data_IF_598858272066
#
_entry.id   IF_598858272066
#
_cell.length_a   1.000
_cell.length_b   1.000
_cell.length_c   1.000
_cell.angle_alpha   90.00
_cell.angle_beta   90.00
_cell.angle_gamma   90.00
#
_symmetry.space_group_name_H-M   'P 1'
#
loop_
_entity.id
_entity.type
_entity.pdbx_description
1 polymer ?
#
# COMPACT_ATOMS: atom_id res chain seq x y z
N UNK A 1 -5.07 -12.49 -48.93
CA UNK A 1 -5.62 -12.69 -47.81
C UNK A 1 -5.37 -13.05 -46.77
N UNK A 2 -4.77 -14.40 -46.59
CA UNK A 2 -3.94 -14.77 -45.38
C UNK A 2 -3.26 -14.12 -44.36
N UNK A 3 -2.00 -13.55 -45.53
CA UNK A 3 -1.43 -12.82 -45.02
C UNK A 3 -1.47 -10.97 -44.37
N UNK A 4 -2.54 -10.35 -44.95
CA UNK A 4 -3.08 -9.54 -44.59
C UNK A 4 -4.08 -9.47 -42.80
N UNK A 5 -4.44 -10.55 -42.74
CA UNK A 5 -5.75 -11.37 -41.37
C UNK A 5 -4.41 -11.27 -40.09
N UNK A 6 -3.09 -12.21 -40.57
CA UNK A 6 -2.12 -12.20 -39.73
C UNK A 6 -1.40 -10.72 -39.37
N UNK A 7 -1.43 -9.70 -39.76
CA UNK A 7 -0.78 -8.09 -39.60
C UNK A 7 -1.88 -7.67 -38.96
N UNK A 8 -3.38 -8.10 -39.07
CA UNK A 8 -4.19 -7.19 -38.40
C UNK A 8 -4.05 -8.16 -36.98
N UNK A 9 -4.25 -9.11 -36.88
CA UNK A 9 -4.28 -9.82 -35.06
C UNK A 9 -2.67 -9.62 -34.74
N UNK A 10 -1.89 -9.51 -35.13
CA UNK A 10 -0.72 -8.74 -34.04
C UNK A 10 -0.25 -7.09 -34.18
N UNK A 11 -1.17 -6.37 -34.48
CA UNK A 11 -2.13 -5.08 -34.02
C UNK A 11 -2.71 -5.26 -33.15
N UNK A 12 -3.48 -6.06 -33.11
CA UNK A 12 -4.39 -6.28 -31.89
C UNK A 12 -4.20 -6.80 -30.42
N UNK A 13 -2.59 -7.33 -30.79
CA UNK A 13 -1.85 -7.71 -29.43
C UNK A 13 -1.48 -6.47 -29.02
N UNK A 14 -1.25 -5.33 -29.11
CA UNK A 14 -0.39 -3.94 -28.78
C UNK A 14 -1.27 -3.65 -27.85
N UNK A 15 -3.05 -3.59 -27.91
CA UNK A 15 -3.57 -2.81 -26.99
C UNK A 15 -4.25 -3.44 -25.41
N UNK A 16 -3.24 -4.35 -25.26
CA UNK A 16 -3.48 -5.22 -23.88
C UNK A 16 -3.69 -4.27 -23.10
N UNK A 17 -4.29 -3.19 -22.82
CA UNK A 17 -4.62 -2.40 -21.17
C UNK A 17 -3.53 -2.27 -20.11
N UNK A 18 -3.16 -0.95 -20.41
CA UNK A 18 -2.28 -0.35 -19.37
C UNK A 18 -3.39 -0.02 -18.68
N UNK A 19 -3.93 -0.77 -17.86
CA UNK A 19 -5.16 -0.09 -16.31
C UNK A 19 -3.52 0.33 -15.37
N UNK A 20 -3.07 0.93 -15.71
CA UNK A 20 -1.97 1.67 -14.31
C UNK A 20 -2.87 3.00 -14.10
N UNK A 21 -3.61 2.56 -13.27
CA UNK A 21 -4.19 4.05 -11.83
C UNK A 21 -2.86 4.89 -11.09
N UNK A 22 -2.29 5.83 -12.28
CA UNK A 22 -0.95 5.93 -11.61
C UNK A 22 -1.72 7.24 -11.25
N UNK A 23 -2.17 7.39 -10.14
CA UNK A 23 -2.40 8.29 -9.69
C UNK A 23 -1.15 8.92 -9.23
N UNK A 24 -0.58 10.24 -9.97
CA UNK A 24 0.72 10.17 -9.04
C UNK A 24 0.60 11.53 -7.97
N UNK A 25 0.40 11.68 -7.10
CA UNK A 25 0.09 12.29 -5.89
C UNK A 25 1.81 13.20 -5.40
N UNK A 26 1.04 14.39 -4.83
CA UNK A 26 1.90 15.57 -5.01
C UNK A 26 3.07 15.14 -3.42
N UNK A 27 3.82 16.02 -3.30
CA UNK A 27 4.87 15.46 -2.41
C UNK A 27 4.48 15.31 -0.73
N UNK A 28 4.73 14.36 0.04
CA UNK A 28 4.27 13.93 1.73
C UNK A 28 3.39 15.28 2.52
N UNK A 29 2.71 15.39 2.97
CA UNK A 29 1.77 14.20 3.69
C UNK A 29 0.47 14.20 2.31
N UNK A 30 -0.19 12.93 2.47
CA UNK A 30 -0.92 11.98 1.53
C UNK A 30 -1.68 11.39 1.49
N UNK A 31 -3.09 11.36 0.90
CA UNK A 31 -3.77 9.73 1.08
C UNK A 31 -4.05 9.33 -0.36
N UNK A 32 -4.02 7.89 -0.27
CA UNK A 32 -4.51 6.93 -1.22
C UNK A 32 -5.77 6.11 -1.33
N UNK A 33 -6.84 6.45 -1.83
CA UNK A 33 -7.76 5.46 -1.45
C UNK A 33 -8.29 4.05 -2.63
N UNK A 34 -8.56 3.23 -2.01
CA UNK A 34 -9.00 2.31 -3.16
C UNK A 34 -10.98 1.81 -2.31
N UNK A 35 -11.53 0.88 -3.07
CA UNK A 35 -12.77 0.26 -2.41
C UNK A 35 -12.51 -0.44 -1.20
N UNK A 36 -11.62 -0.53 -0.63
CA UNK A 36 -10.97 -1.37 0.79
C UNK A 36 -10.80 -0.69 1.79
N UNK A 37 -9.84 0.10 1.25
CA UNK A 37 -8.63 0.66 2.24
C UNK A 37 -8.19 2.17 1.86
N UNK A 38 -8.03 3.06 3.15
CA UNK A 38 -7.56 4.25 3.05
C UNK A 38 -6.25 3.91 3.91
N UNK A 39 -5.24 4.45 2.88
CA UNK A 39 -4.26 5.05 3.35
C UNK A 39 -3.56 6.21 3.80
N UNK A 40 -3.08 6.50 4.52
CA UNK A 40 -2.47 8.08 4.74
C UNK A 40 -1.44 7.88 5.19
N UNK A 41 -0.72 9.03 4.26
CA UNK A 41 1.19 9.47 5.33
C UNK A 41 0.80 10.85 5.58
N UNK A 42 0.35 10.97 7.21
CA UNK A 42 0.34 12.70 7.52
C UNK A 42 1.25 13.36 8.10
N UNK A 43 1.27 14.29 8.47
CA UNK A 43 2.11 15.42 9.23
C UNK A 43 2.32 14.54 10.60
N UNK A 44 3.10 14.83 11.29
CA UNK A 44 2.81 14.16 12.89
C UNK A 44 2.24 15.18 13.70
N UNK A 45 1.02 14.31 14.09
CA UNK A 45 -0.12 15.10 15.40
C UNK A 45 0.72 15.92 16.55
N UNK A 46 1.58 14.72 16.91
CA UNK A 46 2.53 15.48 18.19
C UNK A 46 3.81 15.66 17.70
N UNK A 47 4.51 16.73 18.66
CA UNK A 47 5.54 17.10 18.29
C UNK A 47 5.90 16.98 20.03
N UNK A 48 7.17 16.28 20.52
CA UNK A 48 7.65 16.08 22.15
C UNK A 48 9.39 15.57 21.81
N UNK A 49 9.69 16.11 22.00
CA UNK A 49 11.32 15.59 22.65
C UNK A 49 11.76 13.95 22.83
N UNK A 50 10.34 13.52 23.44
CA UNK A 50 10.70 12.04 23.30
C UNK A 50 10.76 11.46 22.06
N UNK A 51 9.97 11.93 21.11
CA UNK A 51 9.70 11.12 20.17
C UNK A 51 10.74 11.84 19.02
N UNK A 52 10.63 10.72 17.52
CA UNK A 52 11.72 11.12 16.64
C UNK A 52 11.33 12.27 16.01
N UNK A 53 12.51 13.24 16.12
CA UNK A 53 12.83 14.72 15.51
C UNK A 53 13.02 14.46 14.07
N UNK A 54 12.59 15.17 12.88
CA UNK A 54 13.32 15.29 12.03
C UNK A 54 14.79 15.91 11.72
N UNK A 55 15.42 14.94 11.16
CA UNK A 55 16.87 15.67 10.72
C UNK A 55 17.01 16.55 9.52
N UNK A 56 17.22 17.52 9.17
CA UNK A 56 17.43 18.38 8.08
C UNK A 56 18.29 17.37 7.33
N UNK A 57 18.19 17.18 6.39
CA UNK A 57 19.13 16.68 5.03
C UNK A 57 18.98 15.12 5.06
N UNK A 58 18.52 14.55 6.53
CA UNK A 58 18.71 13.17 6.79
C UNK A 58 17.33 12.49 6.23
N UNK A 59 16.45 13.17 6.90
CA UNK A 59 14.99 12.28 7.61
C UNK A 59 13.61 13.27 7.61
N UNK A 60 12.86 12.91 6.97
CA UNK A 60 11.41 13.09 7.76
C UNK A 60 10.96 12.45 8.59
N UNK A 61 9.99 13.23 8.94
CA UNK A 61 9.14 12.15 10.36
C UNK A 61 7.45 12.22 9.68
N UNK A 62 6.87 11.01 9.84
CA UNK A 62 5.20 11.43 9.32
C UNK A 62 4.64 10.58 10.15
N UNK A 63 3.01 10.43 10.37
CA UNK A 63 2.13 9.97 10.75
C UNK A 63 1.73 9.08 9.29
N UNK A 64 1.53 7.56 9.96
CA UNK A 64 0.90 6.42 8.89
C UNK A 64 -0.50 5.71 9.51
N UNK A 65 -1.29 6.07 8.86
CA UNK A 65 -2.63 5.29 8.97
C UNK A 65 -3.26 4.26 8.19
N UNK A 66 -3.37 3.27 8.56
CA UNK A 66 -4.81 2.33 7.18
C UNK A 66 -6.28 2.26 7.99
N UNK A 67 -7.39 2.93 7.41
CA UNK A 67 -8.69 2.60 7.58
C UNK A 67 -9.41 0.97 6.65
N UNK A 68 -9.98 0.04 7.33
CA UNK A 68 -10.85 -0.48 6.53
C UNK A 68 -12.31 0.51 6.19
N UNK A 69 -12.45 0.49 4.89
CA UNK A 69 -13.20 1.31 4.12
C UNK A 69 -14.49 0.12 3.71
N UNK A 70 -14.12 -1.00 3.29
CA UNK A 70 -15.05 -2.13 3.05
C UNK A 70 -16.31 -2.16 4.19
N UNK A 71 -17.37 -2.42 4.05
CA UNK A 71 -18.56 -2.65 4.46
C UNK A 71 -18.57 -3.95 5.68
N UNK A 72 -17.67 -4.90 5.33
CA UNK A 72 -17.29 -6.02 6.12
C UNK A 72 -16.12 -5.92 6.85
N UNK A 73 -16.15 -6.89 8.06
CA UNK A 73 -14.79 -7.18 8.44
C UNK A 73 -13.82 -7.95 8.07
N UNK A 74 -12.50 -7.75 8.26
CA UNK A 74 -11.22 -8.87 7.07
C UNK A 74 -10.53 -9.15 8.29
N UNK A 75 -9.76 -10.44 7.73
CA UNK A 75 -8.98 -10.72 9.28
C UNK A 75 -7.50 -11.09 8.57
N UNK A 76 -6.80 -11.30 9.52
CA UNK A 76 -4.93 -11.68 9.12
C UNK A 76 -4.77 -10.43 8.22
N UNK A 77 -4.96 -9.24 8.91
CA UNK A 77 -4.65 -8.35 7.95
C UNK A 77 -3.09 -7.91 8.28
N UNK A 78 -2.19 -8.08 7.33
CA UNK A 78 -0.90 -7.19 7.15
C UNK A 78 -0.40 -6.00 6.33
N UNK A 79 0.22 -5.27 6.52
CA UNK A 79 0.78 -4.03 6.33
C UNK A 79 2.22 -4.21 6.47
N UNK A 80 3.15 -3.74 5.22
CA UNK A 80 4.40 -3.94 5.05
C UNK A 80 4.60 -2.37 4.45
N UNK A 81 5.00 -1.51 4.90
CA UNK A 81 5.76 -0.14 4.47
C UNK A 81 7.42 -0.45 4.17
N UNK A 82 7.40 0.34 2.70
CA UNK A 82 8.74 0.47 2.75
C UNK A 82 9.07 1.67 1.87
N UNK A 83 10.35 2.21 1.74
CA UNK A 83 10.91 2.99 1.00
C UNK A 83 12.00 2.80 -0.18
N UNK A 84 11.95 3.37 -1.49
CA UNK A 84 13.27 3.17 -2.33
C UNK A 84 14.60 4.03 -0.98
N UNK A 85 15.92 2.93 -1.88
CA UNK A 85 16.97 3.79 -1.77
C UNK A 85 17.58 4.25 -3.12
N UNK A 86 18.44 5.33 -3.60
CA UNK A 86 18.77 5.98 -4.46
C UNK A 86 19.83 4.60 -5.18
N UNK A 87 20.10 4.58 -6.71
CA UNK A 87 20.98 3.63 -7.15
C UNK A 87 20.81 1.79 -6.92
N UNK A 88 19.49 1.78 -6.48
CA UNK A 88 19.56 0.38 -5.94
C UNK A 88 17.63 -0.18 -6.28
N UNK A 89 17.51 -1.18 -6.44
CA UNK A 89 16.03 -1.81 -6.69
C UNK A 89 15.81 -2.60 -5.40
N UNK A 90 16.74 -2.79 -4.07
CA UNK A 90 16.55 -3.24 -3.30
C UNK A 90 15.49 -2.04 -2.58
N UNK A 91 14.35 -2.30 -1.99
CA UNK A 91 13.65 -1.54 -1.22
C UNK A 91 13.82 -1.66 0.25
N UNK A 92 13.93 -0.22 1.04
CA UNK A 92 14.29 -0.90 2.52
C UNK A 92 12.81 -0.65 3.14
N UNK A 93 12.55 -1.79 4.65
CA UNK A 93 11.66 -1.55 5.25
C UNK A 93 11.70 -0.37 6.41
N UNK A 94 10.20 0.31 6.60
CA UNK A 94 10.01 1.39 7.43
C UNK A 94 9.29 0.66 8.47
N UNK A 95 8.69 -0.04 8.38
CA UNK A 95 8.05 -0.91 9.58
C UNK A 95 6.82 -1.97 8.91
N UNK A 96 6.81 -2.88 9.40
CA UNK A 96 5.52 -4.12 9.26
C UNK A 96 4.60 -4.36 10.47
N UNK A 97 3.00 -3.89 10.38
CA UNK A 97 2.22 -4.25 11.41
C UNK A 97 1.16 -5.40 11.00
N UNK A 98 0.40 -6.14 11.81
CA UNK A 98 -0.36 -7.18 11.91
C UNK A 98 -1.45 -6.58 12.75
N UNK A 99 -2.95 -6.55 11.99
CA UNK A 99 -4.54 -6.81 13.29
C UNK A 99 -4.28 -8.76 12.54
N UNK A 100 -5.23 -9.02 13.61
CA UNK A 100 -6.17 -10.37 13.40
C UNK A 100 -7.47 -10.11 12.78
N UNK A 101 -8.04 -8.78 13.02
CA UNK A 101 -9.24 -8.31 12.59
C UNK A 101 -9.40 -7.31 12.38
N UNK A 102 -9.64 -6.38 11.61
CA UNK A 102 -10.12 -5.37 11.71
C UNK A 102 -11.86 -4.97 10.98
N UNK A 103 -12.64 -4.42 12.05
CA UNK A 103 -14.39 -3.97 11.50
C UNK A 103 -13.80 -3.00 9.94
N UNK A 104 -15.09 -2.87 9.08
CA UNK A 104 -15.10 -2.03 8.28
C UNK A 104 -15.28 -0.61 9.36
N UNK A 105 -14.97 0.57 8.24
CA UNK A 105 -14.93 1.79 8.78
C UNK A 105 -14.00 1.92 10.25
N UNK A 106 -13.17 0.80 10.22
CA UNK A 106 -12.16 1.20 11.82
C UNK A 106 -10.36 1.80 10.94
N UNK A 107 -10.24 2.63 11.61
CA UNK A 107 -8.65 2.67 11.53
C UNK A 107 -7.88 1.40 12.36
N UNK A 108 -7.48 0.65 12.24
CA UNK A 108 -6.75 -0.26 12.60
C UNK A 108 -5.08 -0.14 12.67
N UNK A 109 -4.41 0.43 11.77
CA UNK A 109 -2.98 0.84 12.06
C UNK A 109 -2.78 2.10 11.89
N UNK A 110 -1.99 2.58 13.05
CA UNK A 110 -1.43 3.81 13.26
C UNK A 110 0.32 3.61 13.67
N UNK A 111 1.17 4.29 12.96
CA UNK A 111 2.68 4.07 12.88
C UNK A 111 2.78 5.69 13.35
N UNK A 112 2.91 5.98 14.60
CA UNK A 112 3.50 7.56 14.88
C UNK A 112 4.87 7.76 14.25
N UNK A 113 5.49 9.03 13.88
CA UNK A 113 6.82 9.33 13.57
C UNK A 113 7.62 8.55 12.90
N UNK A 114 7.36 7.90 11.85
CA UNK A 114 8.33 7.38 10.91
C UNK A 114 9.04 8.09 10.28
N UNK A 115 10.71 7.51 10.07
CA UNK A 115 11.40 7.97 9.65
C UNK A 115 11.38 7.99 7.55
N UNK A 116 11.27 8.62 6.95
CA UNK A 116 11.56 8.58 5.41
C UNK A 116 12.87 9.68 5.45
N UNK A 117 13.80 9.18 4.28
CA UNK A 117 15.13 9.42 3.89
C UNK A 117 14.82 10.89 3.04
N UNK A 118 15.46 11.67 3.32
CA UNK A 118 15.38 13.32 2.69
C UNK A 118 15.84 12.59 0.66
N UNK A 119 16.30 11.41 0.87
CA UNK A 119 17.00 10.76 -0.47
C UNK A 119 15.81 9.78 -1.17
N UNK A 120 15.29 9.53 -0.40
CA UNK A 120 13.78 8.27 -0.87
C UNK A 120 12.57 9.17 -1.88
N UNK A 121 12.32 8.37 -2.83
CA UNK A 121 11.35 9.17 -3.63
C UNK A 121 10.32 8.67 -3.36
N UNK A 122 9.96 7.69 -2.94
CA UNK A 122 9.05 6.77 -3.25
C UNK A 122 8.82 5.82 -1.98
N UNK A 123 7.51 5.73 -1.35
CA UNK A 123 7.19 4.86 -0.72
C UNK A 123 6.10 3.87 -0.85
N UNK A 124 6.29 2.43 -0.95
CA UNK A 124 5.07 1.33 -1.12
C UNK A 124 4.99 0.59 0.17
N UNK A 125 3.40 1.01 -0.23
CA UNK A 125 2.71 0.07 0.87
C UNK A 125 1.84 -1.15 0.43
N UNK A 126 2.12 -2.46 0.76
CA UNK A 126 1.44 -3.28 0.68
C UNK A 126 0.59 -3.85 1.75
N UNK A 127 -1.14 -4.00 1.52
CA UNK A 127 -1.89 -4.11 2.61
C UNK A 127 -2.24 -6.05 1.99
N UNK A 128 -1.96 -6.74 2.54
CA UNK A 128 -2.92 -8.41 2.88
C UNK A 128 -3.61 -8.52 3.23
N UNK A 129 -4.88 -9.37 3.20
CA UNK A 129 -6.28 -9.59 3.58
C UNK A 129 -6.65 -10.99 3.52
N UNK A 130 -7.82 -11.33 4.15
CA UNK A 130 -8.83 -12.24 4.15
C UNK A 130 -10.07 -11.60 4.09
N UNK A 131 -10.96 -12.17 3.63
CA UNK A 131 -12.49 -12.02 4.36
C UNK A 131 -13.01 -12.78 5.35
N UNK A 132 -12.75 -14.18 5.57
CA UNK A 132 -12.40 -14.98 6.71
C UNK A 132 -11.27 -15.72 6.72
N UNK A 133 -11.11 -16.04 8.26
CA UNK A 133 -9.57 -16.80 8.01
C UNK A 133 -9.16 -17.86 8.13
N UNK A 134 -11.08 -18.99 7.33
CA UNK A 134 -10.94 -20.17 7.04
C UNK A 134 -12.28 -20.20 5.79
N UNK A 135 -12.67 -21.30 5.24
CA UNK A 135 -13.31 -22.11 4.61
C UNK A 135 -13.50 -23.08 5.26
N UNK A 136 -15.07 -22.97 5.99
CA UNK A 136 -15.71 -24.45 5.95
C UNK A 136 -16.28 -25.03 5.12
N UNK A 137 -15.78 -26.24 4.70
CA UNK A 137 -16.62 -27.20 4.02
C UNK A 137 -18.15 -28.16 4.99
N UNK A 138 -18.72 -28.59 4.32
CA UNK A 138 -19.67 -29.70 5.09
C UNK A 138 -19.47 -30.48 5.76
N UNK A 139 -18.42 -31.63 5.80
CA UNK A 139 -17.79 -32.27 6.58
C UNK A 139 -16.90 -31.48 7.94
N UNK A 140 -17.29 -30.50 7.92
CA UNK A 140 -16.49 -29.71 8.81
C UNK A 140 -15.11 -28.87 8.75
N UNK A 141 -14.54 -29.62 7.90
CA UNK A 141 -13.24 -29.46 7.45
C UNK A 141 -13.00 -27.83 7.12
N UNK A 142 -11.47 -27.48 7.40
CA UNK A 142 -11.18 -25.82 7.39
C UNK A 142 -9.92 -26.19 6.91
N UNK A 143 -10.31 -24.94 5.75
CA UNK A 143 -8.88 -24.75 4.56
C UNK A 143 -8.73 -23.28 4.79
N UNK A 144 -7.66 -22.51 4.69
CA UNK A 144 -6.91 -21.39 4.44
C UNK A 144 -7.71 -20.78 3.27
N UNK A 145 -8.34 -19.44 3.90
CA UNK A 145 -8.92 -18.60 3.21
C UNK A 145 -8.32 -17.73 2.09
N UNK A 146 -9.07 -17.18 0.84
CA UNK A 146 -8.00 -16.96 -0.18
C UNK A 146 -7.51 -15.20 0.59
N UNK A 147 -6.18 -15.64 0.12
CA UNK A 147 -5.36 -14.56 0.54
C UNK A 147 -5.52 -13.11 -0.45
N UNK A 148 -6.09 -11.98 0.07
CA UNK A 148 -5.99 -10.86 -0.88
C UNK A 148 -5.00 -9.90 -1.12
N UNK A 149 -4.71 -8.63 -1.97
CA UNK A 149 -3.08 -8.04 -1.44
C UNK A 149 -3.60 -6.62 -2.78
N UNK A 150 -3.56 -5.68 -1.85
CA UNK A 150 -3.46 -4.13 -2.22
C UNK A 150 -2.19 -3.43 -2.44
N UNK A 151 -1.54 -3.23 -3.30
CA UNK A 151 -0.17 -2.45 -3.39
C UNK A 151 -0.29 -0.63 -3.50
N UNK A 152 -0.44 0.28 -2.80
CA UNK A 152 -0.50 1.62 -3.00
C UNK A 152 1.12 2.66 -2.99
N UNK A 153 1.36 3.45 -4.07
CA UNK A 153 2.38 3.66 -4.57
C UNK A 153 2.33 5.19 -4.16
N UNK A 154 2.94 5.33 -3.09
CA UNK A 154 3.47 7.43 -2.97
C UNK A 154 4.60 7.45 -3.77
N UNK A 155 4.75 8.01 -4.56
CA UNK A 155 5.92 8.94 -5.43
C UNK A 155 5.94 10.84 -4.73
N UNK A 156 7.07 11.00 -4.39
CA UNK A 156 7.38 12.71 -4.65
C UNK A 156 7.81 13.38 -5.91
N UNK A 157 6.77 14.06 -6.46
CA UNK A 157 7.36 14.71 -7.61
C UNK A 157 8.25 15.93 -7.11
N UNK A 158 9.38 15.74 -7.81
CA UNK A 158 10.30 16.59 -8.14
C UNK A 158 10.11 17.75 -8.67
N UNK A 159 9.44 19.34 -8.03
CA UNK A 159 9.34 20.34 -9.01
C UNK A 159 10.45 21.19 -9.67
#
# INVERSE_FOLDING_TARGET
>A
MKKAISFFLLLFCLIVVNETYAYSPKSLPISQNSDQWQVNIDEVKRTSKKLLQPKKGVFQTYHFSVKNLGKSEVYNVQVEVFRNEPHTKTKYELFSLKESRLAGGKTGFEHANFSVSTKSDKIDVIITWQEHPFLSMRNGQKFESRKFKEHFVFKETKK
#
